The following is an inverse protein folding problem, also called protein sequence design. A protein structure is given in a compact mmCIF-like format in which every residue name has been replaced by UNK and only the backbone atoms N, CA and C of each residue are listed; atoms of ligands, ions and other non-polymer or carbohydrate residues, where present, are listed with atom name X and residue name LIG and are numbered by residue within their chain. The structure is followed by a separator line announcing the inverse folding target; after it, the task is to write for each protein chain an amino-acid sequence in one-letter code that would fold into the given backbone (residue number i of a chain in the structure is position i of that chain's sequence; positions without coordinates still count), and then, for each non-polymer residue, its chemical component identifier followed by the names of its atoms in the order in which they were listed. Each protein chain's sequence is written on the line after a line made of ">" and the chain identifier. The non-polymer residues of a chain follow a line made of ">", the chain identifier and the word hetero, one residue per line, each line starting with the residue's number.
data_IF_285962092291
#
_entry.id   IF_285962092291
#
_cell.length_a   1.000
_cell.length_b   1.000
_cell.length_c   1.000
_cell.angle_alpha   90.00
_cell.angle_beta   90.00
_cell.angle_gamma   90.00
#
_symmetry.space_group_name_H-M   'P 1'
#
loop_
_entity.id
_entity.type
_entity.pdbx_description
1 polymer ?
#
# COMPACT_ATOMS: atom_id res chain seq x y z
N UNK A 1 -16.57 58.36 -6.20
CA UNK A 1 -16.56 57.60 -6.89
C UNK A 1 -15.62 55.97 -5.77
N UNK A 2 -17.12 55.28 -5.43
CA UNK A 2 -16.43 54.05 -4.77
C UNK A 2 -15.62 52.72 -5.70
N UNK A 3 -14.55 52.82 -5.60
CA UNK A 3 -13.88 51.73 -6.08
C UNK A 3 -14.63 50.06 -5.34
N UNK A 4 -14.85 49.56 -5.79
CA UNK A 4 -15.56 48.25 -5.71
C UNK A 4 -14.44 47.14 -6.69
N UNK A 5 -13.64 46.81 -5.72
CA UNK A 5 -12.29 46.08 -5.69
C UNK A 5 -12.95 44.46 -5.87
N UNK A 6 -13.02 44.23 -7.82
CA UNK A 6 -13.55 42.82 -8.24
C UNK A 6 -12.71 41.73 -7.09
N UNK A 7 -12.79 40.94 -6.66
CA UNK A 7 -12.41 39.81 -6.07
C UNK A 7 -12.22 38.68 -6.89
N UNK A 8 -11.13 38.85 -7.75
CA UNK A 8 -11.12 37.81 -8.26
C UNK A 8 -10.79 36.01 -7.93
N UNK A 9 -11.72 35.53 -8.58
CA UNK A 9 -12.31 33.63 -7.82
C UNK A 9 -10.99 33.21 -8.19
N UNK A 10 -10.00 33.12 -7.10
CA UNK A 10 -8.28 32.54 -7.19
C UNK A 10 -9.18 31.34 -7.61
N UNK A 11 -8.14 30.09 -8.45
CA UNK A 11 -8.06 29.37 -9.26
C UNK A 11 -7.49 28.09 -8.84
N UNK A 12 -7.76 27.49 -7.22
CA UNK A 12 -7.59 26.56 -6.32
C UNK A 12 -7.51 25.68 -6.79
N UNK A 13 -8.17 25.14 -8.20
CA UNK A 13 -9.03 23.92 -8.11
C UNK A 13 -8.63 23.29 -9.76
N UNK A 14 -7.27 23.59 -10.44
CA UNK A 14 -6.73 22.95 -11.19
C UNK A 14 -5.47 22.03 -10.49
N UNK A 15 -6.35 21.08 -9.59
CA UNK A 15 -5.66 19.97 -9.01
C UNK A 15 -5.18 19.16 -10.54
N UNK A 16 -3.74 18.66 -10.96
CA UNK A 16 -3.49 18.41 -12.12
C UNK A 16 -3.92 17.07 -12.46
N UNK A 17 -5.40 17.06 -12.89
CA UNK A 17 -6.10 15.75 -12.82
C UNK A 17 -4.92 14.69 -13.66
N UNK A 18 -4.23 14.84 -14.38
CA UNK A 18 -2.91 14.13 -14.57
C UNK A 18 -2.23 13.69 -14.14
N UNK A 19 -1.97 14.02 -12.43
CA UNK A 19 -1.20 13.11 -11.73
C UNK A 19 -1.71 12.18 -10.91
N UNK A 20 -3.18 11.97 -11.21
CA UNK A 20 -4.15 10.82 -10.61
C UNK A 20 -4.55 9.80 -11.63
N UNK A 21 -4.74 10.62 -13.01
CA UNK A 21 -4.72 9.33 -14.11
C UNK A 21 -2.97 8.87 -14.55
N UNK A 22 -2.03 9.19 -13.96
CA UNK A 22 -0.65 8.49 -13.68
C UNK A 22 -0.54 7.34 -12.67
N UNK A 23 -0.97 8.43 -11.73
CA UNK A 23 -1.04 7.46 -10.47
C UNK A 23 -2.02 6.24 -10.92
N UNK A 24 -2.79 6.46 -11.33
CA UNK A 24 -3.71 4.96 -11.66
C UNK A 24 -2.90 4.32 -12.44
N UNK A 25 -2.70 4.86 -14.01
CA UNK A 25 -1.72 4.21 -14.79
C UNK A 25 -0.51 3.13 -14.19
N UNK A 26 0.38 3.95 -13.27
CA UNK A 26 1.39 3.66 -12.48
C UNK A 26 0.74 2.18 -11.78
N UNK A 27 -0.23 2.13 -11.16
CA UNK A 27 -1.01 0.91 -9.82
C UNK A 27 -1.40 -0.26 -10.93
N UNK A 28 -2.09 0.26 -12.26
CA UNK A 28 -2.20 -0.60 -13.13
C UNK A 28 -1.25 -1.76 -14.02
N UNK A 29 -0.24 -0.44 -14.28
CA UNK A 29 0.81 -0.78 -14.94
C UNK A 29 1.78 -1.94 -14.69
N UNK A 30 1.96 -1.21 -12.84
CA UNK A 30 2.70 -2.37 -11.78
C UNK A 30 2.53 -3.89 -11.70
N UNK A 31 0.71 -3.48 -11.51
CA UNK A 31 -0.22 -5.00 -11.63
C UNK A 31 -0.47 -5.77 -12.32
N UNK A 32 -0.13 -5.36 -13.95
CA UNK A 32 0.50 -5.50 -14.64
C UNK A 32 1.61 -6.70 -15.00
N UNK A 33 2.56 -5.79 -14.35
CA UNK A 33 4.31 -5.93 -14.21
C UNK A 33 3.91 -6.95 -13.88
N UNK A 34 3.36 -7.21 -12.51
CA UNK A 34 3.47 -8.17 -11.54
C UNK A 34 2.94 -9.59 -12.62
N UNK A 35 1.64 -9.67 -12.90
CA UNK A 35 1.61 -10.77 -13.71
C UNK A 35 2.62 -11.25 -14.75
N UNK A 36 3.45 -10.29 -15.76
CA UNK A 36 4.18 -10.90 -16.47
C UNK A 36 5.52 -11.16 -15.86
N UNK A 37 5.68 -10.56 -14.73
CA UNK A 37 7.29 -11.42 -14.00
C UNK A 37 6.54 -12.40 -13.16
N UNK A 38 5.51 -12.74 -12.59
CA UNK A 38 5.03 -14.04 -12.57
C UNK A 38 4.70 -15.15 -13.32
N UNK A 39 5.44 -15.72 -14.57
CA UNK A 39 4.91 -16.60 -15.01
C UNK A 39 5.54 -17.82 -14.69
N UNK A 40 5.74 -17.85 -13.53
CA UNK A 40 5.76 -19.31 -12.27
C UNK A 40 5.41 -19.78 -11.35
N UNK A 41 3.99 -19.42 -11.71
CA UNK A 41 3.15 -20.43 -10.08
C UNK A 41 3.61 -21.65 -10.78
N UNK A 42 4.43 -22.49 -11.20
CA UNK A 42 4.56 -24.20 -11.09
C UNK A 42 5.19 -24.48 -9.99
N UNK A 43 5.82 -23.48 -8.87
CA UNK A 43 6.55 -23.31 -7.47
C UNK A 43 5.92 -22.51 -6.31
N UNK A 44 4.89 -22.65 -6.54
CA UNK A 44 4.40 -21.61 -4.65
C UNK A 44 5.17 -21.84 -3.98
N UNK A 45 6.09 -21.27 -3.52
CA UNK A 45 6.88 -21.70 -2.06
C UNK A 45 6.41 -22.46 -0.78
N UNK A 46 4.88 -22.04 -0.98
CA UNK A 46 3.63 -22.56 0.18
C UNK A 46 3.85 -23.66 -0.47
N UNK A 47 3.67 -24.10 -0.94
CA UNK A 47 3.28 -25.89 -1.15
C UNK A 47 4.39 -26.82 -1.26
N UNK A 48 4.21 -27.76 -0.19
CA UNK A 48 5.05 -28.50 0.46
C UNK A 48 4.41 -29.84 -0.52
N UNK A 49 5.18 -30.79 -0.87
CA UNK A 49 4.92 -32.02 -1.45
C UNK A 49 5.44 -33.02 -0.60
N UNK A 50 4.97 -33.94 -0.29
CA UNK A 50 5.47 -35.57 0.59
C UNK A 50 5.07 -36.54 0.02
N UNK A 51 5.76 -37.75 0.52
CA UNK A 51 5.58 -39.02 -0.03
C UNK A 51 5.20 -39.54 1.34
N UNK A 52 4.57 -40.93 1.08
CA UNK A 52 4.29 -41.69 2.36
C UNK A 52 5.20 -42.22 3.15
N UNK A 53 5.36 -41.94 4.36
CA UNK A 53 6.03 -41.52 5.60
C UNK A 53 6.22 -40.49 6.22
N UNK A 54 6.43 -39.35 4.93
CA UNK A 54 7.08 -38.07 5.43
C UNK A 54 5.99 -37.34 6.39
N UNK A 55 6.64 -37.01 7.33
CA UNK A 55 5.48 -35.93 8.41
C UNK A 55 4.50 -34.63 7.51
N UNK A 56 3.38 -34.45 7.52
CA UNK A 56 2.66 -33.59 7.14
C UNK A 56 2.67 -31.98 8.27
N UNK A 57 2.02 -32.39 9.45
CA UNK A 57 2.18 -32.17 10.40
C UNK A 57 2.32 -32.19 11.04
N UNK A 58 3.47 -31.90 12.41
CA UNK A 58 4.75 -32.16 12.84
C UNK A 58 4.87 -33.80 13.20
N UNK A 59 4.10 -34.42 13.92
CA UNK A 59 4.24 -36.12 13.87
C UNK A 59 3.56 -36.93 13.16
N UNK A 60 2.36 -36.35 12.46
CA UNK A 60 1.66 -37.28 11.72
C UNK A 60 2.06 -36.93 9.98
N UNK A 61 2.41 -38.32 9.58
CA UNK A 61 2.60 -38.74 8.68
C UNK A 61 1.50 -38.97 7.37
N UNK A 62 2.15 -39.00 5.96
CA UNK A 62 0.95 -39.26 5.15
C UNK A 62 1.11 -40.83 4.72
N UNK A 63 -0.14 -41.49 4.92
CA UNK A 63 -0.41 -43.14 4.50
C UNK A 63 -0.52 -43.37 3.18
N UNK A 64 -0.67 -42.44 2.48
CA UNK A 64 -1.30 -42.94 1.12
C UNK A 64 -2.81 -42.76 0.72
N UNK A 65 -2.80 -43.50 -0.02
CA UNK A 65 -4.46 -43.08 -0.50
C UNK A 65 -5.22 -44.82 -0.47
N UNK A 66 -6.05 -44.84 0.25
CA UNK A 66 -6.93 -46.15 0.04
C UNK A 66 -7.64 -47.03 -1.28
N UNK A 67 -7.94 -47.89 -1.30
CA UNK A 67 -8.40 -48.65 -2.59
C UNK A 67 -10.22 -47.72 -2.82
N UNK A 68 -10.37 -47.34 -1.61
CA UNK A 68 -11.63 -46.38 -2.24
C UNK A 68 -11.28 -44.78 -2.54
N UNK A 69 -9.67 -44.73 -2.68
CA UNK A 69 -9.77 -43.10 -2.27
C UNK A 69 -9.85 -42.70 -1.19
N UNK A 70 -9.68 -42.81 -0.11
CA UNK A 70 -9.14 -42.22 1.32
C UNK A 70 -8.18 -41.85 1.40
N UNK A 71 -7.81 -40.45 1.93
CA UNK A 71 -7.02 -40.03 2.40
C UNK A 71 -6.55 -40.76 4.19
N UNK A 72 -4.99 -41.26 4.23
CA UNK A 72 -4.84 -42.01 5.44
C UNK A 72 -3.56 -40.88 5.76
N UNK A 73 -3.74 -40.62 7.44
CA UNK A 73 -2.93 -39.95 7.97
C UNK A 73 -2.53 -40.86 9.59
N UNK A 74 -1.40 -40.82 10.15
CA UNK A 74 -0.85 -41.53 11.24
C UNK A 74 0.05 -41.19 11.56
N UNK A 75 0.26 -41.01 13.27
CA UNK A 75 1.19 -40.50 14.45
C UNK A 75 1.87 -41.24 14.76
N UNK A 76 1.47 -42.75 14.82
CA UNK A 76 2.01 -43.92 15.17
C UNK A 76 0.97 -44.40 16.65
N UNK A 77 0.19 -43.49 17.14
CA UNK A 77 -0.59 -43.95 17.99
C UNK A 77 -2.33 -43.99 17.59
N UNK A 78 -2.58 -43.41 16.28
CA UNK A 78 -4.01 -42.85 16.07
C UNK A 78 -4.07 -42.90 14.35
N UNK A 79 -4.28 -43.19 13.82
CA UNK A 79 -5.12 -43.30 12.28
C UNK A 79 -6.03 -42.36 11.71
N UNK A 80 -5.76 -41.56 10.96
CA UNK A 80 -6.98 -40.48 10.69
C UNK A 80 -7.44 -41.28 9.28
N UNK A 81 -8.40 -41.13 8.98
CA UNK A 81 -8.54 -41.16 7.69
C UNK A 81 -9.85 -40.08 7.02
N UNK A 82 -9.53 -39.42 5.81
CA UNK A 82 -10.16 -38.31 5.29
C UNK A 82 -10.75 -38.86 4.46
N UNK A 83 -11.85 -38.27 3.79
CA UNK A 83 -12.84 -38.73 2.61
C UNK A 83 -12.51 -38.15 1.29
N UNK A 84 -12.61 -39.04 0.22
CA UNK A 84 -11.85 -38.02 -1.33
C UNK A 84 -12.85 -37.02 -1.24
N UNK A 85 -11.95 -36.19 -1.66
CA UNK A 85 -12.24 -34.74 -1.41
C UNK A 85 -12.28 -33.88 -0.34
N UNK A 86 -11.09 -34.14 0.23
CA UNK A 86 -11.31 -33.27 1.69
C UNK A 86 -10.02 -32.45 1.39
N UNK A 87 -10.18 -30.81 1.60
CA UNK A 87 -9.51 -30.36 0.60
C UNK A 87 -8.44 -29.30 2.27
N UNK A 88 -8.80 -29.89 3.91
CA UNK A 88 -8.18 -29.55 5.08
C UNK A 88 -8.27 -31.01 5.57
N UNK A 89 -6.67 -30.77 6.32
CA UNK A 89 -6.31 -32.11 7.35
C UNK A 89 -6.35 -31.24 8.41
N UNK A 90 -6.88 -31.31 9.72
CA UNK A 90 -6.49 -30.49 11.07
C UNK A 90 -5.64 -31.60 11.98
N UNK A 91 -5.15 -31.91 12.61
CA UNK A 91 -4.51 -32.60 13.59
C UNK A 91 -3.61 -31.76 14.52
N UNK A 92 -3.61 -31.91 16.27
CA UNK A 92 -2.82 -31.32 17.34
C UNK A 92 -3.22 -30.17 17.35
N UNK A 93 -4.30 -29.19 16.78
CA UNK A 93 -4.26 -28.04 17.06
C UNK A 93 -4.09 -27.38 15.80
N UNK A 94 -3.13 -27.96 14.50
CA UNK A 94 -2.88 -27.28 13.30
C UNK A 94 -3.85 -27.92 12.23
N UNK A 95 -3.60 -26.95 11.22
CA UNK A 95 -4.41 -27.39 10.60
C UNK A 95 -3.48 -26.91 9.15
N UNK A 96 -3.41 -27.72 7.78
CA UNK A 96 -3.24 -28.04 6.40
C UNK A 96 -3.97 -27.82 5.46
N UNK A 97 -4.26 -27.45 4.29
CA UNK A 97 -4.85 -27.06 3.04
C UNK A 97 -4.04 -28.50 2.05
N UNK A 98 -5.06 -29.42 2.12
CA UNK A 98 -4.88 -30.30 0.93
C UNK A 98 -4.95 -29.68 -0.42
N UNK A 99 -3.89 -29.50 -1.50
CA UNK A 99 -4.75 -29.19 -2.90
C UNK A 99 -4.33 -30.32 -4.12
N UNK A 100 -3.79 -30.73 -3.39
CA UNK A 100 -3.18 -32.62 -4.59
C UNK A 100 -2.96 -33.44 -3.95
N UNK A 101 -3.41 -34.30 -4.14
CA UNK A 101 -3.08 -35.73 -4.25
C UNK A 101 -2.96 -36.84 -5.06
N UNK A 102 -2.28 -38.03 -4.80
CA UNK A 102 -1.93 -39.22 -5.73
C UNK A 102 -1.79 -40.20 -4.63
N UNK A 103 -1.61 -41.48 -5.40
CA UNK A 103 -1.86 -42.71 -4.37
C UNK A 103 -0.20 -42.34 -3.62
N UNK A 104 0.65 -41.70 -4.17
CA UNK A 104 2.18 -41.73 -3.07
C UNK A 104 2.26 -40.33 -2.47
N UNK A 105 1.76 -39.15 -3.47
CA UNK A 105 2.62 -37.71 -3.10
C UNK A 105 1.08 -36.95 -2.79
N UNK A 106 1.32 -36.55 -1.56
CA UNK A 106 0.59 -35.19 -1.51
C UNK A 106 0.92 -33.86 -1.67
N UNK A 107 0.14 -33.12 -1.92
CA UNK A 107 0.69 -31.75 -1.93
C UNK A 107 -0.23 -30.85 -1.05
N UNK A 108 0.61 -30.32 0.43
CA UNK A 108 -0.75 -29.72 0.99
C UNK A 108 0.51 -27.98 1.06
N UNK A 109 -0.50 -26.97 1.78
CA UNK A 109 -0.14 -25.64 1.61
C UNK A 109 -0.24 -25.19 3.86
N UNK A 110 0.95 -25.00 3.90
CA UNK A 110 0.65 -24.31 5.61
C UNK A 110 -0.54 -22.73 5.60
N UNK A 111 -1.33 -22.61 6.34
CA UNK A 111 -2.48 -21.73 6.72
C UNK A 111 -1.65 -20.37 6.75
N UNK A 112 -0.59 -21.01 7.85
CA UNK A 112 0.02 -19.21 8.22
C UNK A 112 1.24 -18.80 7.78
N UNK A 113 1.63 -19.28 6.51
CA UNK A 113 2.66 -18.34 5.96
C UNK A 113 1.84 -17.20 4.82
N UNK A 114 0.84 -16.96 5.32
CA UNK A 114 -0.44 -16.68 4.23
C UNK A 114 -0.48 -14.98 4.18
N UNK A 115 1.14 -14.08 4.63
CA UNK A 115 1.21 -13.11 4.67
C UNK A 115 2.83 -12.79 4.55
N UNK A 116 2.94 -12.60 3.07
CA UNK A 116 4.33 -12.65 2.94
C UNK A 116 4.77 -11.43 3.48
N UNK A 117 5.78 -10.84 4.23
CA UNK A 117 6.53 -9.87 5.12
C UNK A 117 6.44 -8.78 4.35
N UNK A 118 7.33 -8.93 2.88
CA UNK A 118 7.07 -8.42 1.66
C UNK A 118 5.70 -7.45 1.48
N UNK A 119 4.56 -8.11 1.58
CA UNK A 119 3.23 -7.29 1.21
C UNK A 119 2.81 -6.37 2.01
N UNK A 120 3.16 -7.10 3.83
CA UNK A 120 2.97 -6.24 4.86
C UNK A 120 3.90 -4.82 4.86
N UNK A 121 4.77 -5.17 3.93
CA UNK A 121 6.04 -3.77 3.78
C UNK A 121 5.46 -2.50 2.73
N UNK A 122 5.12 -3.51 1.36
CA UNK A 122 4.72 -3.11 0.09
C UNK A 122 3.41 -1.82 1.21
N UNK A 123 2.25 -2.65 1.34
CA UNK A 123 0.98 -2.08 2.26
C UNK A 123 1.41 -0.81 2.65
N UNK A 124 2.05 -0.71 3.71
CA UNK A 124 2.45 0.09 5.00
C UNK A 124 3.42 1.10 4.73
N UNK A 125 4.63 0.94 3.38
CA UNK A 125 4.89 2.00 2.50
C UNK A 125 3.94 2.49 1.70
N UNK A 126 2.75 2.32 1.08
CA UNK A 126 1.94 2.58 0.38
C UNK A 126 0.96 3.56 0.93
N UNK A 127 0.61 3.36 2.23
CA UNK A 127 0.18 3.59 3.64
C UNK A 127 0.97 4.96 3.98
N UNK A 128 1.52 4.62 4.00
CA UNK A 128 2.86 5.88 4.75
C UNK A 128 3.08 6.85 3.42
N UNK A 129 3.43 6.70 1.98
CA UNK A 129 3.39 7.61 0.80
C UNK A 129 2.21 8.39 0.89
N UNK A 130 1.32 7.88 1.14
CA UNK A 130 -0.02 8.32 1.09
C UNK A 130 -0.20 9.73 2.26
N UNK A 131 -0.08 9.51 3.33
CA UNK A 131 -0.05 9.75 4.59
C UNK A 131 0.89 11.07 4.45
N UNK A 132 2.17 10.59 4.05
CA UNK A 132 3.16 11.73 3.94
C UNK A 132 2.76 12.44 3.22
N UNK A 133 2.63 12.26 2.21
CA UNK A 133 2.16 13.29 0.92
C UNK A 133 1.08 14.47 1.44
N UNK A 134 -0.30 13.93 2.13
CA UNK A 134 -1.27 14.38 2.63
C UNK A 134 -0.88 15.46 3.60
N UNK A 135 -0.18 14.97 4.29
CA UNK A 135 0.89 16.06 5.57
C UNK A 135 1.81 16.88 5.24
N UNK A 136 2.67 16.65 3.83
CA UNK A 136 3.78 17.55 3.51
C UNK A 136 2.99 18.68 2.84
N UNK A 137 1.45 18.03 2.00
CA UNK A 137 0.68 19.33 1.22
C UNK A 137 0.09 20.31 2.03
N UNK A 138 -0.30 19.46 3.35
CA UNK A 138 -0.87 20.44 4.39
C UNK A 138 0.03 21.67 4.94
N UNK A 139 1.29 20.80 5.31
CA UNK A 139 2.48 21.46 5.61
C UNK A 139 3.04 23.07 4.74
N UNK A 140 3.16 22.90 3.75
CA UNK A 140 3.31 23.34 2.02
C UNK A 140 1.77 24.33 2.34
N UNK A 141 0.73 24.83 2.62
CA UNK A 141 -0.28 25.50 2.92
C UNK A 141 -0.16 26.13 3.87
N UNK A 142 0.13 25.51 5.04
CA UNK A 142 -0.39 25.79 6.36
C UNK A 142 1.18 27.23 6.62
N UNK A 143 2.19 27.40 5.41
CA UNK A 143 3.42 28.58 5.39
C UNK A 143 2.54 29.70 5.46
N UNK A 144 2.28 30.67 6.74
CA UNK A 144 2.25 31.49 6.65
C UNK A 144 1.99 32.67 5.46
N UNK A 145 1.42 32.84 4.49
CA UNK A 145 1.60 34.26 3.50
C UNK A 145 2.26 35.05 4.66
N UNK A 146 3.27 35.52 4.47
CA UNK A 146 3.48 36.40 5.32
C UNK A 146 3.33 37.63 3.87
N UNK A 147 2.15 37.99 5.02
CA UNK A 147 1.73 39.61 4.87
C UNK A 147 2.59 40.84 4.96
N UNK A 148 3.32 41.35 3.54
CA UNK A 148 3.49 42.50 3.38
C UNK A 148 2.59 42.83 3.40
N UNK A 149 2.34 43.40 4.26
CA UNK A 149 1.21 44.89 5.05
C UNK A 149 1.43 45.88 4.28
N UNK A 150 1.19 46.05 2.91
CA UNK A 150 1.61 47.48 2.33
C UNK A 150 0.27 48.16 2.53
N UNK A 151 0.06 48.58 3.75
CA UNK A 151 -0.95 49.87 4.46
C UNK A 151 -0.81 50.66 3.46
N UNK A 152 -1.93 51.39 2.72
CA UNK A 152 -1.81 52.18 2.35
C UNK A 152 -1.31 53.44 2.79
N UNK A 153 -1.29 53.40 3.84
CA UNK A 153 -0.48 54.41 4.56
C UNK A 153 1.04 54.58 4.19
N UNK A 154 1.65 53.37 4.34
CA UNK A 154 3.24 53.74 4.49
C UNK A 154 3.68 54.02 2.98
N UNK A 155 2.89 54.08 1.98
CA UNK A 155 3.11 54.30 0.50
C UNK A 155 2.81 56.22 0.70
N UNK A 156 1.79 56.60 1.31
CA UNK A 156 1.40 58.14 1.17
C UNK A 156 2.81 58.65 2.16
N UNK A 157 3.10 58.30 3.48
CA UNK A 157 4.40 58.78 4.79
C UNK A 157 5.38 58.76 3.39
N UNK A 158 6.28 57.64 2.99
CA UNK A 158 7.29 57.78 1.91
C UNK A 158 7.08 58.70 1.06
N UNK A 159 6.27 59.35 0.02
CA UNK A 159 5.76 59.88 -0.85
C UNK A 159 5.80 61.54 -0.41
N UNK A 160 5.07 61.82 1.14
CA UNK A 160 4.85 63.14 2.05
C UNK A 160 6.43 63.34 2.31
N UNK A 161 7.28 62.71 2.92
CA UNK A 161 8.69 62.44 3.34
C UNK A 161 9.11 63.05 2.12
N UNK A 162 9.34 62.73 1.10
CA UNK A 162 10.62 62.67 -0.07
C UNK A 162 10.05 64.63 -0.31
N UNK A 163 8.46 64.28 -0.46
CA UNK A 163 8.15 65.67 -0.52
C UNK A 163 8.82 67.03 0.35
N UNK A 164 8.79 66.57 1.42
CA UNK A 164 9.01 67.53 2.32
C UNK A 164 10.86 67.27 2.37
N UNK A 165 11.68 66.69 1.94
CA UNK A 165 13.00 66.99 1.83
C UNK A 165 13.31 68.20 0.42
N UNK A 166 12.68 67.72 -0.96
CA UNK A 166 12.58 68.39 -1.62
C UNK A 166 12.35 70.02 -1.75
N UNK A 167 11.25 70.37 -0.59
CA UNK A 167 10.69 71.84 -0.34
C UNK A 167 12.14 72.43 0.58
N UNK A 168 13.16 71.75 1.45
CA UNK A 168 14.34 72.33 1.95
C UNK A 168 15.22 72.32 1.29
N UNK A 169 15.16 71.96 0.10
CA UNK A 169 16.43 72.12 -0.68
C UNK A 169 16.48 73.35 -1.57
N UNK A 170 15.50 74.10 -1.89
CA UNK A 170 14.97 74.90 -2.84
C UNK A 170 15.10 76.31 -1.72
N UNK A 171 15.66 76.23 0.12
CA UNK A 171 15.64 77.40 0.40
C UNK A 171 17.06 77.68 0.72
N UNK A 172 17.51 76.84 -0.05
CA UNK A 172 19.07 76.60 0.26
C UNK A 172 20.03 77.35 -0.55
N UNK A 173 19.65 77.74 -1.67
CA UNK A 173 19.67 78.40 -2.87
C UNK A 173 19.20 80.06 -3.01
#
# INVERSE_FOLDING_TARGET
>A
MRFVARRRPYRWWQQPRWLIVFGILMAVGGFELTRYIIPFEARNPLFHEVTIGEPVIEHWKYGGVDEEGYLRFYNGIQTIVLPPGSHMFGADGTFVMLEHHNATSLTYADPLEALPLRWIIVILSSVGAVVGFVAWRLRVMRRPLRTKSSTPYARIARVVANFRRKRRRRKLF
#
